data_IF_273618845444
#
_entry.id   IF_273618845444
#
_cell.length_a   1.000
_cell.length_b   1.000
_cell.length_c   1.000
_cell.angle_alpha   90.00
_cell.angle_beta   90.00
_cell.angle_gamma   90.00
#
_symmetry.space_group_name_H-M   'P 1'
#
loop_
_entity.id
_entity.type
_entity.pdbx_description
1 polymer ?
#
# COMPACT_ATOMS: atom_id res chain seq x y z
N UNK A 1 0.34 -0.28 -2.22
CA UNK A 1 1.95 -0.60 -3.48
C UNK A 1 3.47 -0.66 -2.68
N UNK A 2 3.96 -0.99 -3.04
CA UNK A 2 5.81 -1.65 -2.29
C UNK A 2 6.27 0.19 -2.86
N UNK A 3 6.88 -0.09 -1.94
CA UNK A 3 8.13 1.69 -2.63
C UNK A 3 9.36 1.36 -3.19
N UNK A 4 9.80 0.06 -3.89
CA UNK A 4 10.46 0.12 -4.83
C UNK A 4 9.75 -0.12 -6.20
N UNK A 5 8.47 -0.31 -5.99
CA UNK A 5 7.49 -0.25 -7.08
C UNK A 5 7.29 0.60 -7.51
N UNK A 6 7.14 1.91 -6.51
CA UNK A 6 6.19 3.49 -6.63
C UNK A 6 7.85 4.01 -7.15
N UNK A 7 9.31 3.66 -6.94
CA UNK A 7 10.18 4.16 -7.54
C UNK A 7 10.60 3.43 -9.07
N UNK A 8 10.57 3.00 -9.19
CA UNK A 8 10.47 1.98 -10.21
C UNK A 8 9.91 2.84 -11.48
N UNK A 9 8.54 2.80 -11.32
CA UNK A 9 7.95 3.38 -11.96
C UNK A 9 7.46 4.91 -12.29
N UNK A 10 8.19 5.66 -11.37
CA UNK A 10 9.16 6.94 -10.99
C UNK A 10 9.99 7.18 -11.72
N UNK A 11 11.35 6.67 -12.22
CA UNK A 11 12.47 6.40 -12.64
C UNK A 11 11.78 6.12 -14.67
N UNK A 12 10.95 5.17 -14.17
CA UNK A 12 10.52 4.79 -15.72
C UNK A 12 9.79 6.22 -16.62
N UNK A 13 9.14 6.87 -15.57
CA UNK A 13 7.98 8.27 -16.27
C UNK A 13 9.75 9.02 -16.41
N UNK A 14 10.19 9.45 -15.36
CA UNK A 14 11.01 10.45 -15.27
C UNK A 14 11.95 10.59 -16.54
N UNK A 15 12.46 9.36 -16.91
CA UNK A 15 13.50 9.08 -18.18
C UNK A 15 12.90 8.94 -19.71
N UNK A 16 11.45 9.47 -19.79
CA UNK A 16 10.38 8.58 -20.71
C UNK A 16 10.56 10.63 -21.40
N UNK A 17 10.18 10.44 -22.71
CA UNK A 17 9.65 11.22 -23.60
C UNK A 17 8.28 11.72 -23.33
N UNK A 18 7.66 10.96 -22.88
CA UNK A 18 6.28 10.93 -22.70
C UNK A 18 5.48 11.94 -21.16
N UNK A 19 4.85 13.03 -21.70
CA UNK A 19 3.96 13.66 -20.66
C UNK A 19 2.65 13.25 -20.15
N UNK A 20 2.19 13.29 -18.98
CA UNK A 20 0.73 12.67 -18.78
C UNK A 20 0.54 12.81 -17.26
N UNK A 21 -0.49 11.99 -16.92
CA UNK A 21 -0.55 11.85 -15.92
C UNK A 21 -1.25 10.43 -15.22
N UNK A 22 -0.33 10.04 -14.58
CA UNK A 22 -0.60 8.20 -14.56
C UNK A 22 -1.42 8.24 -12.73
N UNK A 23 -2.20 7.34 -12.38
CA UNK A 23 -1.92 6.32 -11.06
C UNK A 23 -0.87 5.41 -11.24
N UNK A 24 0.03 5.26 -9.94
CA UNK A 24 0.55 4.46 -9.89
C UNK A 24 0.20 3.45 -8.40
N UNK A 25 -0.45 2.28 -8.27
CA UNK A 25 -1.06 1.63 -7.55
C UNK A 25 -0.47 0.12 -7.56
N UNK A 26 -0.63 -0.69 -6.37
CA UNK A 26 -0.24 -2.48 -6.93
C UNK A 26 -2.14 -2.77 -7.46
N UNK A 27 -2.15 -4.04 -8.02
CA UNK A 27 -2.74 -4.46 -8.43
C UNK A 27 -3.96 -5.27 -7.63
N UNK A 28 -4.13 -4.87 -6.74
CA UNK A 28 -5.05 -6.08 -5.50
C UNK A 28 -5.55 -4.59 -4.95
N UNK A 29 -7.08 -4.30 -5.16
CA UNK A 29 -7.63 -3.55 -4.26
C UNK A 29 -8.03 -4.37 -3.14
N UNK A 30 -8.31 -3.17 -1.89
CA UNK A 30 -7.89 -4.00 -0.41
C UNK A 30 -9.46 -3.30 0.31
N UNK A 31 -9.77 -3.96 1.32
CA UNK A 31 -10.50 -2.51 2.55
C UNK A 31 -9.14 -2.45 3.22
N UNK A 32 -9.49 -1.24 4.30
CA UNK A 32 -8.35 -1.14 5.39
C UNK A 32 -8.36 -2.07 6.34
N UNK A 33 -9.81 -2.98 6.59
CA UNK A 33 -9.97 -3.69 7.36
C UNK A 33 -9.16 -5.24 7.25
N UNK A 34 -9.23 -5.41 6.11
CA UNK A 34 -8.59 -6.63 5.03
C UNK A 34 -6.86 -6.33 5.21
N UNK A 35 -6.40 -5.34 5.12
CA UNK A 35 -5.07 -5.46 4.96
C UNK A 35 -4.46 -5.05 5.84
N UNK A 36 -4.72 -4.58 7.52
CA UNK A 36 -4.66 -4.73 8.70
C UNK A 36 -4.79 -5.93 9.46
N UNK A 37 -5.73 -6.87 8.93
CA UNK A 37 -5.86 -8.30 9.66
C UNK A 37 -4.75 -9.18 8.48
N UNK A 38 -4.28 -8.93 7.29
CA UNK A 38 -3.48 -9.89 6.89
C UNK A 38 -2.11 -9.34 7.08
N UNK A 39 -1.55 -8.07 7.55
CA UNK A 39 -0.43 -7.70 8.54
C UNK A 39 -0.54 -7.89 9.93
N UNK A 40 -1.56 -8.19 10.71
CA UNK A 40 -1.57 -8.62 11.62
C UNK A 40 -1.21 -10.24 11.96
N UNK A 41 -1.88 -10.87 10.71
CA UNK A 41 -0.93 -12.20 10.54
C UNK A 41 0.12 -12.69 10.21
N UNK A 42 1.00 -11.95 9.38
CA UNK A 42 2.31 -11.81 9.00
C UNK A 42 3.38 -11.46 10.27
N UNK A 43 3.01 -10.59 11.17
CA UNK A 43 3.36 -10.39 12.11
C UNK A 43 3.54 -10.97 13.97
N UNK A 44 2.36 -12.09 12.86
CA UNK A 44 1.81 -12.87 14.16
C UNK A 44 1.17 -11.88 16.00
N UNK A 45 0.52 -11.09 15.08
CA UNK A 45 0.43 -9.70 16.29
C UNK A 45 -1.46 -10.34 16.31
N UNK A 46 -1.74 -9.74 17.96
CA UNK A 46 -3.10 -9.84 18.06
C UNK A 46 -4.23 -9.51 17.09
N UNK A 47 -5.08 -10.14 16.88
CA UNK A 47 -6.24 -9.41 15.77
C UNK A 47 -7.00 -8.18 15.98
N UNK A 48 -6.57 -7.05 14.80
CA UNK A 48 -7.22 -6.02 15.05
C UNK A 48 -8.60 -5.29 15.96
N UNK A 49 -8.95 -4.70 16.55
CA UNK A 49 -10.11 -4.50 17.24
C UNK A 49 -11.10 -3.60 16.16
N UNK A 50 -12.31 -3.38 16.45
CA UNK A 50 -12.93 -2.39 15.46
C UNK A 50 -13.41 -1.35 16.70
N UNK A 51 -12.94 -0.53 16.11
CA UNK A 51 -13.24 1.18 16.84
C UNK A 51 -14.12 2.03 16.36
N UNK A 52 -15.10 2.62 16.78
CA UNK A 52 -16.13 3.50 16.18
C UNK A 52 -15.21 4.79 15.74
N UNK A 53 -15.42 5.23 14.42
CA UNK A 53 -15.05 6.29 14.17
C UNK A 53 -14.86 7.54 14.43
N UNK A 54 -16.16 7.93 15.25
CA UNK A 54 -15.89 9.22 16.33
C UNK A 54 -15.24 8.94 17.59
N UNK A 55 -14.63 8.09 17.92
CA UNK A 55 -13.78 7.76 18.69
C UNK A 55 -12.76 7.75 18.47
N UNK A 56 -11.95 7.67 17.50
CA UNK A 56 -11.05 7.27 16.66
C UNK A 56 -10.46 8.96 16.21
N UNK A 57 -11.36 9.68 16.30
CA UNK A 57 -11.59 10.97 15.50
C UNK A 57 -11.20 11.86 17.12
N UNK A 58 -11.48 11.27 18.20
CA UNK A 58 -11.59 11.81 19.32
C UNK A 58 -9.64 11.86 19.42
N UNK A 59 -9.08 10.83 19.37
CA UNK A 59 -7.77 10.34 19.35
C UNK A 59 -6.47 10.77 18.32
N UNK A 60 -6.98 10.16 17.20
CA UNK A 60 -5.95 10.55 15.99
C UNK A 60 -6.34 12.05 15.13
N UNK A 61 -7.50 12.87 15.30
CA UNK A 61 -7.56 13.58 14.43
C UNK A 61 -8.64 13.29 13.34
N UNK A 62 -9.65 13.77 12.89
CA UNK A 62 -10.39 14.15 11.29
C UNK A 62 -9.88 12.93 10.89
N UNK A 63 -8.70 14.30 9.88
CA UNK A 63 -8.10 13.79 8.58
C UNK A 63 -7.41 12.27 8.40
N UNK A 64 -7.30 11.91 9.92
CA UNK A 64 -6.56 10.44 9.91
C UNK A 64 -7.28 9.69 9.51
N UNK A 65 -8.75 9.83 9.82
CA UNK A 65 -9.79 8.83 10.37
C UNK A 65 -10.03 8.71 8.83
N UNK A 66 -10.28 10.13 7.80
CA UNK A 66 -10.61 9.77 6.83
C UNK A 66 -9.93 9.21 6.13
N UNK A 67 -8.31 9.61 6.01
CA UNK A 67 -7.41 8.79 5.81
C UNK A 67 -7.94 7.22 4.97
N UNK A 68 -7.91 6.69 6.70
CA UNK A 68 -8.11 5.35 6.50
C UNK A 68 -9.72 5.01 5.88
N UNK A 69 -10.51 5.53 5.97
CA UNK A 69 -12.30 5.25 5.99
C UNK A 69 -12.41 5.31 4.20
N UNK A 70 -11.57 6.86 3.68
CA UNK A 70 -12.07 7.11 2.23
C UNK A 70 -11.55 6.53 1.52
N UNK A 71 -12.70 5.77 0.24
CA UNK A 71 -12.65 5.03 -0.64
C UNK A 71 -11.39 5.73 -1.91
N UNK A 72 -10.62 5.26 -2.57
CA UNK A 72 -9.68 5.96 -3.34
C UNK A 72 -9.66 4.94 -4.15
N UNK A 73 -10.39 4.45 -5.24
CA UNK A 73 -10.29 3.49 -6.02
C UNK A 73 -10.00 4.04 -7.55
N UNK A 74 -8.81 3.48 -7.83
CA UNK A 74 -7.85 3.84 -9.03
C UNK A 74 -7.44 2.55 -9.58
N UNK A 75 -6.56 2.62 -11.07
CA UNK A 75 -6.19 1.42 -11.32
C UNK A 75 -4.41 2.11 -11.99
N UNK A 76 -3.49 1.22 -12.22
CA UNK A 76 -2.50 1.27 -12.62
C UNK A 76 -2.25 1.05 -14.35
N UNK A 77 -3.68 0.36 -14.85
CA UNK A 77 -3.43 0.01 -16.17
C UNK A 77 -2.92 0.71 -17.36
N UNK A 78 -3.43 2.11 -17.33
CA UNK A 78 -2.62 3.04 -17.72
C UNK A 78 -1.44 3.03 -18.00
N UNK A 79 -0.67 3.15 -16.92
CA UNK A 79 0.99 3.22 -16.88
C UNK A 79 1.07 1.91 -17.46
N UNK A 80 0.71 0.65 -16.74
CA UNK A 80 1.61 -0.47 -17.52
C UNK A 80 1.73 -0.74 -19.38
N UNK A 81 0.17 -0.35 -19.62
CA UNK A 81 0.08 0.03 -21.26
C UNK A 81 1.16 1.06 -21.66
N UNK A 82 0.85 2.32 -21.05
CA UNK A 82 1.84 3.33 -22.04
C UNK A 82 3.79 3.16 -21.56
N UNK A 83 3.89 2.13 -20.34
CA UNK A 83 5.58 2.37 -20.23
C UNK A 83 5.96 0.99 -20.07
N UNK A 84 5.17 -0.20 -20.15
CA UNK A 84 5.30 -2.00 -20.51
C UNK A 84 6.48 -2.26 -19.07
N UNK A 85 5.64 -1.03 -17.98
CA UNK A 85 6.16 -1.37 -16.79
C UNK A 85 5.54 -2.64 -16.45
N UNK A 86 6.32 -3.20 -15.60
CA UNK A 86 5.61 -4.38 -14.16
C UNK A 86 6.45 -4.38 -12.98
N UNK A 87 4.99 -4.16 -12.02
CA UNK A 87 5.11 -4.09 -10.07
C UNK A 87 6.32 -6.00 -9.78
N UNK A 88 7.04 -5.36 -9.55
CA UNK A 88 7.94 -6.72 -8.41
C UNK A 88 7.04 -6.89 -7.46
N UNK A 89 6.28 -6.28 -6.74
CA UNK A 89 5.33 -6.69 -5.50
C UNK A 89 3.80 -5.93 -6.31
N UNK A 90 3.53 -6.78 -6.98
CA UNK A 90 2.08 -6.69 -7.71
C UNK A 90 1.17 -6.78 -6.99
N UNK A 91 0.74 -7.35 -5.73
CA UNK A 91 -0.05 -7.26 -4.62
C UNK A 91 0.24 -6.60 -3.11
N UNK A 92 -0.47 -5.98 -2.24
CA UNK A 92 -0.22 -5.84 -1.07
C UNK A 92 0.23 -6.88 -0.25
N UNK A 93 -0.24 -7.97 -0.25
CA UNK A 93 0.16 -9.15 0.13
C UNK A 93 1.59 -9.72 -0.15
N UNK A 94 2.04 -9.58 -1.72
CA UNK A 94 3.47 -9.57 -1.65
C UNK A 94 4.03 -8.36 -0.98
N UNK A 95 3.88 -7.20 -0.69
CA UNK A 95 5.01 -6.00 0.03
C UNK A 95 4.63 -6.60 1.12
N UNK A 96 3.88 -6.33 1.96
CA UNK A 96 3.97 -6.84 3.11
C UNK A 96 4.31 -8.16 3.65
N UNK A 97 5.13 -8.79 2.72
CA UNK A 97 5.62 -10.10 2.99
C UNK A 97 7.09 -10.00 3.25
N UNK A 98 7.76 -9.06 2.03
CA UNK A 98 8.87 -8.35 1.59
C UNK A 98 9.22 -7.27 2.92
N UNK A 99 8.36 -6.90 3.42
CA UNK A 99 8.59 -5.57 4.85
C UNK A 99 9.13 -6.80 5.70
N UNK A 100 7.67 -7.41 5.88
CA UNK A 100 7.98 -8.42 7.55
C UNK A 100 9.28 -8.88 7.41
N UNK A 101 9.68 -9.66 6.24
CA UNK A 101 11.44 -10.56 6.54
C UNK A 101 11.74 -9.68 6.50
N UNK A 102 12.30 -8.03 6.00
CA UNK A 102 13.00 -7.90 5.80
C UNK A 102 13.45 -7.18 7.52
N UNK A 103 12.22 -6.86 8.10
CA UNK A 103 12.24 -6.39 9.41
C UNK A 103 12.34 -7.65 10.37
N UNK A 104 12.28 -9.08 9.96
CA UNK A 104 13.06 -10.10 10.75
C UNK A 104 14.42 -10.01 10.61
N UNK A 105 14.78 -9.49 9.67
CA UNK A 105 16.53 -10.09 9.49
C UNK A 105 17.59 -8.81 10.03
N UNK A 106 16.60 -7.31 10.47
CA UNK A 106 16.89 -6.37 10.68
C UNK A 106 16.84 -6.43 12.33
N UNK A 107 16.19 -7.20 12.62
CA UNK A 107 16.00 -7.67 14.28
C UNK A 107 14.63 -6.17 14.81
N UNK A 108 13.87 -6.08 14.25
CA UNK A 108 13.24 -5.72 14.42
C UNK A 108 11.69 -6.11 14.67
N UNK A 109 11.55 -7.48 14.92
CA UNK A 109 10.80 -8.21 15.21
C UNK A 109 11.08 -9.22 15.99
N UNK A 110 10.38 -9.03 17.49
CA UNK A 110 11.19 -9.81 18.91
C UNK A 110 9.99 -10.74 18.99
#
# INVERSE_FOLDING_TARGET
MHLDDATSAFVTASVSNTSGLWHIVDNQPVKVADFMQTFAQLLNAPKPRHIPAWVARLVVGKNSVDFFTDSVNTSNERFLRDFSWTPTYATYVEGLKQIVQQWSEEGFLL
#
